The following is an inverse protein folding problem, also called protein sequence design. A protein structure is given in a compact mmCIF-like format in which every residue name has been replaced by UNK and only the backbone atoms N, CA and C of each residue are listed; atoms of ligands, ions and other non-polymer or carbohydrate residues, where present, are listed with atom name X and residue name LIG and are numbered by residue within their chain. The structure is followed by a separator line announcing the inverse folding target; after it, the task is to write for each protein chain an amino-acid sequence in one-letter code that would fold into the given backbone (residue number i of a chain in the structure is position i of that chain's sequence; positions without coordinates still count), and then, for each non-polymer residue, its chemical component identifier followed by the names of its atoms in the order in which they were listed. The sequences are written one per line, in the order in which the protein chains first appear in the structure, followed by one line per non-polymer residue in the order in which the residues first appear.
data_IF_209167083499
#
_entry.id   IF_209167083499
#
_cell.length_a   1.000
_cell.length_b   1.000
_cell.length_c   1.000
_cell.angle_alpha   90.00
_cell.angle_beta   90.00
_cell.angle_gamma   90.00
#
_symmetry.space_group_name_H-M   'P 1'
#
loop_
_entity.id
_entity.type
_entity.pdbx_description
1 polymer ?
#
# COMPACT_ATOMS: atom_id res chain seq x y z
N UNK A 1 -30.07 -7.09 15.19
CA UNK A 1 -31.08 -7.66 16.41
C UNK A 1 -30.76 -9.56 16.36
N UNK A 2 -30.59 -9.62 17.77
CA UNK A 2 -30.79 -11.26 17.56
C UNK A 2 -32.55 -11.54 17.45
N UNK A 3 -32.34 -13.11 16.76
CA UNK A 3 -33.68 -13.30 16.77
C UNK A 3 -33.87 -14.97 16.86
N UNK A 4 -35.08 -15.27 16.97
CA UNK A 4 -35.74 -16.49 17.25
C UNK A 4 -35.66 -17.40 16.03
N UNK A 5 -36.01 -18.74 16.46
CA UNK A 5 -36.49 -19.50 15.18
C UNK A 5 -37.49 -19.09 14.10
N UNK A 6 -38.33 -18.07 14.18
CA UNK A 6 -39.03 -17.69 13.54
C UNK A 6 -39.06 -16.22 12.94
N UNK A 7 -37.92 -15.53 13.51
CA UNK A 7 -37.05 -14.06 13.04
C UNK A 7 -38.02 -13.31 13.58
N UNK A 8 -38.50 -13.47 14.85
CA UNK A 8 -39.00 -12.41 15.92
C UNK A 8 -37.85 -11.87 16.87
N UNK A 9 -37.70 -11.17 17.07
CA UNK A 9 -36.65 -10.09 18.17
C UNK A 9 -36.44 -10.64 19.47
N UNK A 10 -35.44 -11.04 19.72
CA UNK A 10 -35.35 -11.95 21.21
C UNK A 10 -35.14 -10.10 22.24
N UNK A 11 -35.76 -10.69 23.02
CA UNK A 11 -35.82 -9.82 24.27
C UNK A 11 -34.12 -9.47 24.74
N UNK A 12 -34.17 -8.22 25.05
CA UNK A 12 -32.78 -7.58 25.55
C UNK A 12 -32.12 -8.67 27.14
N UNK A 13 -33.44 -8.96 27.46
CA UNK A 13 -33.18 -10.04 28.91
C UNK A 13 -33.18 -11.14 28.69
N UNK A 14 -33.51 -11.71 27.27
CA UNK A 14 -33.14 -13.14 27.08
C UNK A 14 -31.11 -13.76 27.57
N UNK A 15 -31.45 -14.51 28.37
CA UNK A 15 -29.93 -15.13 28.74
C UNK A 15 -29.30 -15.93 28.03
N UNK A 16 -28.21 -15.99 27.55
CA UNK A 16 -27.83 -16.72 26.67
C UNK A 16 -27.28 -17.31 27.31
N UNK A 17 -27.63 -18.95 26.97
CA UNK A 17 -26.85 -20.33 27.50
C UNK A 17 -26.11 -21.28 26.45
N UNK A 18 -25.06 -21.57 27.10
CA UNK A 18 -24.05 -21.89 26.94
C UNK A 18 -24.26 -23.48 25.25
N UNK A 19 -23.56 -23.40 24.38
CA UNK A 19 -24.06 -24.68 23.17
C UNK A 19 -25.73 -24.76 22.87
N UNK A 20 -26.00 -23.45 23.22
CA UNK A 20 -27.26 -22.81 22.23
C UNK A 20 -26.87 -21.87 20.86
N UNK A 21 -27.36 -22.35 19.69
CA UNK A 21 -27.09 -21.77 18.48
C UNK A 21 -28.10 -20.73 18.82
N UNK A 22 -28.04 -19.25 18.60
CA UNK A 22 -28.39 -17.84 18.55
C UNK A 22 -28.55 -17.35 17.24
N UNK A 23 -29.63 -16.78 16.67
CA UNK A 23 -29.62 -16.23 15.35
C UNK A 23 -29.91 -14.93 15.44
N UNK A 24 -28.97 -14.14 14.37
CA UNK A 24 -28.77 -12.72 14.47
C UNK A 24 -29.38 -12.08 12.61
N UNK A 25 -29.87 -11.18 12.94
CA UNK A 25 -30.49 -10.49 11.38
C UNK A 25 -30.02 -9.34 11.41
N UNK A 26 -29.74 -8.44 10.57
CA UNK A 26 -28.99 -7.31 10.32
C UNK A 26 -29.75 -7.03 8.86
N UNK A 27 -30.59 -5.92 9.37
CA UNK A 27 -30.99 -5.35 8.37
C UNK A 27 -30.44 -3.53 8.04
N UNK A 28 -29.73 -3.56 6.90
CA UNK A 28 -29.40 -2.26 6.66
C UNK A 28 -30.31 -0.92 6.50
N UNK A 29 -29.86 0.15 6.41
CA UNK A 29 -30.71 1.33 6.63
C UNK A 29 -31.26 1.52 5.15
N UNK A 30 -30.45 1.37 4.27
CA UNK A 30 -30.94 1.28 2.78
C UNK A 30 -31.14 0.20 2.12
N UNK A 31 -31.69 -0.58 2.82
CA UNK A 31 -32.51 -1.83 1.91
C UNK A 31 -32.84 -1.91 0.25
N UNK A 32 -32.70 -0.55 0.16
CA UNK A 32 -32.84 -0.32 -2.17
C UNK A 32 -31.73 -1.06 -2.60
N UNK A 33 -30.36 -0.73 -2.39
CA UNK A 33 -29.17 -1.14 -2.20
C UNK A 33 -28.20 -2.12 -1.72
N UNK A 34 -28.68 -2.40 -0.53
CA UNK A 34 -28.01 -3.48 0.72
C UNK A 34 -28.99 -5.02 0.78
N UNK A 35 -28.79 -6.07 0.78
CA UNK A 35 -29.38 -7.09 1.25
C UNK A 35 -29.36 -7.26 2.39
N UNK A 36 -30.64 -7.53 3.39
CA UNK A 36 -30.16 -8.10 4.59
C UNK A 36 -29.62 -9.23 4.73
N UNK A 37 -28.75 -9.66 5.66
CA UNK A 37 -27.80 -10.91 6.34
C UNK A 37 -28.83 -11.40 7.52
N UNK A 38 -27.86 -12.53 7.59
CA UNK A 38 -28.67 -13.35 8.46
C UNK A 38 -27.80 -14.34 8.59
N UNK A 39 -27.41 -14.48 10.32
CA UNK A 39 -26.15 -15.60 11.07
C UNK A 39 -26.40 -16.31 12.01
N UNK A 40 -26.07 -17.22 12.27
CA UNK A 40 -25.84 -17.42 13.71
C UNK A 40 -24.69 -18.20 14.55
N UNK A 41 -24.46 -17.72 15.66
CA UNK A 41 -23.73 -17.83 16.44
C UNK A 41 -23.84 -18.88 17.59
N UNK A 42 -23.08 -19.49 18.05
CA UNK A 42 -22.99 -20.94 19.20
C UNK A 42 -22.09 -20.74 20.46
N UNK A 43 -22.69 -19.98 20.94
CA UNK A 43 -21.79 -19.55 22.37
C UNK A 43 -21.55 -21.00 23.14
N UNK A 44 -20.03 -21.01 23.38
CA UNK A 44 -19.74 -22.24 24.71
C UNK A 44 -18.95 -21.62 25.62
N UNK A 45 -19.05 -21.82 26.62
CA UNK A 45 -18.34 -22.15 27.98
C UNK A 45 -17.11 -23.12 28.17
N UNK A 46 -16.05 -22.98 28.07
CA UNK A 46 -15.26 -23.46 28.69
C UNK A 46 -15.08 -23.75 30.45
N UNK A 47 -15.72 -24.78 30.54
CA UNK A 47 -15.07 -25.15 32.23
C UNK A 47 -13.68 -25.36 31.84
N UNK A 48 -12.94 -24.73 32.53
CA UNK A 48 -11.60 -24.90 33.00
C UNK A 48 -11.56 -25.59 34.81
N UNK A 49 -11.93 -26.81 35.31
CA UNK A 49 -12.17 -27.52 35.98
C UNK A 49 -10.64 -27.72 36.86
N UNK A 50 -10.00 -26.34 37.49
CA UNK A 50 -8.64 -25.92 38.33
C UNK A 50 -8.72 -25.33 39.13
N UNK A 51 -8.52 -25.84 40.15
CA UNK A 51 -8.41 -25.15 41.72
C UNK A 51 -8.28 -23.41 41.62
N UNK A 52 -8.99 -23.45 42.29
CA UNK A 52 -8.99 -21.37 42.97
C UNK A 52 -7.78 -20.86 42.85
N UNK A 53 -7.78 -19.96 41.85
CA UNK A 53 -7.16 -18.69 41.83
C UNK A 53 -8.04 -17.96 40.90
N UNK A 54 -8.97 -16.74 41.43
CA UNK A 54 -9.33 -15.77 40.26
C UNK A 54 -8.46 -15.17 39.45
N UNK A 55 -8.97 -16.60 38.35
CA UNK A 55 -8.85 -15.43 36.99
C UNK A 55 -8.97 -13.88 36.69
N UNK A 56 -7.98 -13.39 36.38
CA UNK A 56 -8.21 -12.02 36.19
C UNK A 56 -8.70 -11.49 34.76
N UNK A 57 -8.27 -13.03 33.84
CA UNK A 57 -9.16 -12.92 32.21
C UNK A 57 -10.66 -14.10 32.55
N UNK A 58 -11.25 -13.74 31.25
CA UNK A 58 -12.41 -14.48 30.43
C UNK A 58 -11.94 -14.43 29.33
N UNK A 59 -12.11 -15.92 28.49
CA UNK A 59 -11.33 -16.13 27.26
C UNK A 59 -13.09 -16.93 26.79
N UNK A 60 -13.42 -17.31 25.75
CA UNK A 60 -14.32 -17.28 24.67
C UNK A 60 -13.58 -17.39 23.60
N UNK A 61 -14.28 -18.61 23.03
CA UNK A 61 -13.84 -19.20 21.34
C UNK A 61 -15.02 -19.71 20.63
N UNK A 62 -14.67 -19.19 19.68
CA UNK A 62 -16.09 -19.32 18.37
C UNK A 62 -15.14 -19.97 16.76
N UNK A 63 -15.97 -20.47 16.37
CA UNK A 63 -15.71 -20.97 14.70
C UNK A 63 -16.81 -20.25 13.74
N UNK A 64 -16.15 -19.59 13.25
CA UNK A 64 -17.16 -18.54 12.33
C UNK A 64 -17.42 -19.42 10.77
N UNK A 65 -18.42 -19.14 10.37
CA UNK A 65 -19.44 -19.74 9.11
C UNK A 65 -18.11 -19.32 8.03
N UNK A 66 -17.05 -19.05 8.01
CA UNK A 66 -15.84 -19.47 6.52
C UNK A 66 -15.07 -20.19 7.49
N UNK A 67 -15.46 -20.85 8.72
CA UNK A 67 -14.20 -21.77 9.02
C UNK A 67 -13.22 -21.23 9.43
N UNK A 68 -12.93 -19.74 10.07
CA UNK A 68 -12.02 -19.37 10.58
C UNK A 68 -12.09 -19.65 12.28
N UNK A 69 -11.69 -19.48 13.11
CA UNK A 69 -11.58 -19.24 14.39
C UNK A 69 -11.53 -17.96 15.69
N UNK A 70 -12.45 -17.42 16.24
CA UNK A 70 -11.94 -16.28 16.91
C UNK A 70 -12.05 -16.37 18.19
N UNK A 71 -10.82 -15.89 19.09
CA UNK A 71 -10.78 -16.33 20.34
C UNK A 71 -10.84 -14.95 21.15
N UNK A 72 -11.71 -14.27 22.03
CA UNK A 72 -11.60 -13.60 22.58
C UNK A 72 -11.16 -13.18 24.37
N UNK A 73 -10.12 -12.44 24.50
CA UNK A 73 -9.59 -12.13 26.30
C UNK A 73 -10.05 -10.85 26.44
N UNK A 74 -10.80 -11.36 27.64
CA UNK A 74 -10.98 -10.36 28.36
C UNK A 74 -10.28 -9.89 29.70
N UNK A 75 -9.72 -9.10 30.07
CA UNK A 75 -8.52 -8.90 31.01
C UNK A 75 -9.31 -7.72 31.93
N UNK A 76 -10.27 -8.48 33.42
CA UNK A 76 -11.11 -7.25 34.24
C UNK A 76 -9.92 -6.63 34.69
N UNK A 77 -8.45 -6.59 35.02
CA UNK A 77 -7.61 -5.60 35.51
C UNK A 77 -7.74 -4.41 34.76
N UNK A 78 -7.02 -4.68 33.43
CA UNK A 78 -6.74 -3.47 32.52
C UNK A 78 -8.14 -3.29 32.18
N UNK A 79 -9.22 -4.17 31.26
CA UNK A 79 -10.52 -3.96 30.90
C UNK A 79 -9.58 -4.03 29.12
N UNK A 80 -8.82 -4.81 29.15
CA UNK A 80 -7.94 -4.56 27.72
C UNK A 80 -9.10 -6.09 26.96
N UNK A 81 -9.63 -6.17 25.66
CA UNK A 81 -10.33 -6.76 25.44
C UNK A 81 -9.48 -7.22 23.92
N UNK A 82 -8.68 -8.64 23.71
CA UNK A 82 -7.91 -9.16 23.22
C UNK A 82 -8.64 -9.89 22.05
N UNK A 83 -8.73 -9.55 20.46
CA UNK A 83 -9.79 -10.83 19.90
C UNK A 83 -8.72 -11.67 18.64
N UNK A 84 -8.40 -12.72 18.86
CA UNK A 84 -7.33 -13.55 17.71
C UNK A 84 -8.25 -14.38 16.98
N UNK A 85 -8.55 -13.92 15.49
CA UNK A 85 -8.69 -14.79 14.55
C UNK A 85 -7.75 -15.39 13.97
N UNK A 86 -7.83 -16.92 13.68
CA UNK A 86 -6.56 -17.97 12.98
C UNK A 86 -7.74 -17.81 11.71
N UNK A 87 -7.36 -17.90 10.73
CA UNK A 87 -7.79 -17.73 9.55
C UNK A 87 -7.33 -19.53 8.59
N UNK A 88 -8.48 -19.85 7.63
CA UNK A 88 -8.08 -21.31 6.92
C UNK A 88 -6.78 -21.04 6.46
N UNK A 89 -6.35 -20.17 5.49
CA UNK A 89 -5.45 -19.92 4.99
C UNK A 89 -4.13 -20.20 5.77
N UNK A 90 -3.98 -19.67 7.05
CA UNK A 90 -3.36 -20.39 8.12
C UNK A 90 -2.52 -18.30 8.63
N UNK A 91 -3.48 -17.49 7.92
CA UNK A 91 -3.14 -15.85 8.63
C UNK A 91 -3.50 -16.49 9.87
N UNK A 92 -3.33 -15.34 10.50
CA UNK A 92 -3.95 -14.76 12.00
C UNK A 92 -4.01 -12.99 12.18
N UNK A 93 -5.18 -12.60 12.56
CA UNK A 93 -4.97 -11.46 12.86
C UNK A 93 -5.74 -11.10 14.45
N UNK A 94 -5.11 -9.84 15.15
CA UNK A 94 -5.23 -9.80 16.34
C UNK A 94 -5.49 -8.76 16.41
N UNK A 95 -6.64 -8.11 17.60
CA UNK A 95 -7.17 -7.40 18.00
C UNK A 95 -7.11 -6.87 19.24
N UNK A 96 -6.34 -6.00 19.48
CA UNK A 96 -6.83 -5.47 21.11
C UNK A 96 -6.97 -3.97 20.93
N UNK A 97 -8.17 -4.22 21.81
CA UNK A 97 -9.12 -2.96 22.58
C UNK A 97 -8.54 -2.63 23.82
N UNK A 98 -8.02 -1.55 24.08
CA UNK A 98 -7.77 -1.05 25.08
C UNK A 98 -9.21 0.23 25.66
N UNK A 99 -8.68 -0.25 27.39
CA UNK A 99 -10.00 0.94 27.73
C UNK A 99 -9.97 2.32 27.55
N UNK A 100 -8.54 3.05 26.94
CA UNK A 100 -8.86 4.30 26.58
C UNK A 100 -9.11 4.41 25.06
N UNK A 101 -9.42 3.40 24.60
CA UNK A 101 -10.42 3.57 22.96
C UNK A 101 -9.02 3.28 22.10
N UNK A 102 -7.84 3.70 22.13
CA UNK A 102 -6.53 2.56 21.50
C UNK A 102 -6.68 1.00 20.99
N UNK A 103 -6.81 1.35 20.25
CA UNK A 103 -6.70 -0.22 18.70
C UNK A 103 -5.67 -0.80 18.72
N UNK A 104 -5.28 -1.90 18.55
CA UNK A 104 -3.51 -2.03 17.96
C UNK A 104 -4.33 -3.45 17.42
N UNK A 105 -4.28 -3.65 16.18
CA UNK A 105 -4.34 -4.65 15.17
C UNK A 105 -3.29 -4.72 14.88
N UNK A 106 -3.25 -6.37 14.79
CA UNK A 106 -1.77 -7.16 14.42
C UNK A 106 -2.46 -8.34 13.70
N UNK A 107 -2.05 -8.17 12.42
CA UNK A 107 -1.52 -9.39 10.91
C UNK A 107 -0.80 -10.08 10.84
N UNK A 108 -0.70 -11.26 11.18
CA UNK A 108 0.42 -12.43 10.59
C UNK A 108 -0.20 -13.33 9.48
N UNK A 109 0.41 -12.91 8.39
CA UNK A 109 0.29 -13.58 6.88
C UNK A 109 0.93 -15.14 6.97
N UNK A 110 0.25 -16.27 6.64
CA UNK A 110 0.81 -17.53 6.28
C UNK A 110 2.25 -17.55 5.75
N UNK A 111 2.87 -16.80 5.29
CA UNK A 111 4.49 -16.73 5.17
C UNK A 111 4.92 -16.41 6.02
N UNK A 112 4.33 -15.73 6.91
CA UNK A 112 5.10 -14.83 8.00
C UNK A 112 5.58 -14.02 8.02
N UNK A 113 4.87 -13.06 6.79
CA UNK A 113 4.99 -11.44 7.10
C UNK A 113 3.90 -10.85 7.66
N UNK A 114 4.63 -9.91 8.58
CA UNK A 114 3.61 -9.13 9.72
C UNK A 114 3.25 -7.86 9.83
N UNK A 115 2.00 -7.46 10.09
CA UNK A 115 1.64 -5.67 10.34
C UNK A 115 1.05 -5.62 11.19
N UNK A 116 1.19 -4.28 11.50
CA UNK A 116 0.35 -3.50 13.14
C UNK A 116 0.23 -2.43 13.04
N UNK A 117 -1.05 -2.48 13.16
CA UNK A 117 -1.81 -0.93 13.24
C UNK A 117 -2.14 -0.49 13.96
N UNK A 118 -1.63 1.11 15.17
CA UNK A 118 -2.05 1.35 16.06
C UNK A 118 -3.25 2.61 15.65
N UNK A 119 -4.89 2.63 15.99
CA UNK A 119 -5.34 3.52 16.03
C UNK A 119 -5.43 4.40 17.52
N UNK A 120 -5.38 5.67 17.72
CA UNK A 120 -6.44 6.27 18.66
C UNK A 120 -7.86 6.06 19.02
N UNK A 121 -8.16 6.44 20.04
CA UNK A 121 -9.87 7.13 20.16
C UNK A 121 -10.00 7.81 19.52
N UNK A 122 -9.51 8.43 18.92
CA UNK A 122 -10.55 8.96 18.06
C UNK A 122 -10.46 8.70 16.82
N UNK A 123 -9.91 7.68 16.07
CA UNK A 123 -9.71 6.66 14.94
C UNK A 123 -8.29 7.13 14.31
N UNK A 124 -7.56 7.68 14.70
CA UNK A 124 -6.18 8.32 13.70
C UNK A 124 -5.47 7.31 13.92
N UNK A 125 -4.62 7.18 12.78
CA UNK A 125 -3.78 6.21 12.99
C UNK A 125 -2.17 6.96 13.70
N UNK A 126 -1.84 5.99 14.83
CA UNK A 126 -0.79 6.88 15.30
C UNK A 126 1.03 6.03 14.67
N UNK A 127 0.42 4.65 14.44
CA UNK A 127 1.87 3.59 14.41
C UNK A 127 0.86 2.39 13.31
N UNK A 128 2.12 2.49 12.06
CA UNK A 128 1.88 1.57 11.22
C UNK A 128 3.49 1.02 11.16
N UNK A 129 3.31 -0.34 11.63
CA UNK A 129 5.08 -1.06 11.16
C UNK A 129 4.61 -2.72 9.98
N UNK A 130 5.47 -2.60 9.96
CA UNK A 130 5.52 -4.19 9.00
C UNK A 130 6.43 -5.04 9.13
N UNK A 131 6.78 -6.22 9.12
CA UNK A 131 8.12 -6.75 8.80
C UNK A 131 7.74 -8.03 7.80
N UNK A 132 8.53 -7.66 6.95
CA UNK A 132 8.68 -8.95 6.10
C UNK A 132 9.63 -10.13 6.25
N UNK A 133 9.15 -11.03 6.17
CA UNK A 133 9.25 -12.88 6.41
C UNK A 133 10.34 -12.99 5.37
N UNK A 134 11.64 -14.24 6.46
CA UNK A 134 12.79 -14.68 5.21
C UNK A 134 11.64 -15.50 4.17
N UNK A 135 10.75 -15.66 4.49
CA UNK A 135 10.01 -16.83 3.35
C UNK A 135 9.70 -16.30 2.66
N UNK A 136 8.77 -14.89 3.03
CA UNK A 136 7.89 -14.21 2.05
C UNK A 136 9.15 -13.41 0.72
N UNK A 137 10.58 -13.54 1.07
CA UNK A 137 11.84 -12.70 0.58
C UNK A 137 11.95 -13.82 -0.21
N UNK A 138 12.07 -14.80 0.20
CA UNK A 138 12.53 -16.30 -0.63
C UNK A 138 11.78 -17.12 -2.01
N UNK A 139 10.33 -16.75 -1.27
CA UNK A 139 9.23 -16.63 -2.61
C UNK A 139 9.69 -15.57 -4.08
N UNK A 140 9.28 -14.19 -3.38
CA UNK A 140 9.37 -13.39 -4.28
C UNK A 140 10.76 -13.71 -5.21
N UNK A 141 12.30 -13.42 -4.91
CA UNK A 141 13.01 -13.90 -5.40
C UNK A 141 12.61 -15.12 -6.44
N UNK A 142 12.03 -15.76 -6.51
CA UNK A 142 11.51 -16.85 -7.08
C UNK A 142 10.73 -16.73 -8.49
N UNK A 143 9.32 -15.86 -7.75
CA UNK A 143 8.72 -15.56 -8.75
C UNK A 143 8.62 -13.94 -9.66
N UNK A 144 9.52 -13.01 -8.98
CA UNK A 144 9.76 -12.01 -9.20
C UNK A 144 8.63 -10.92 -8.85
N UNK A 145 7.37 -11.64 -8.08
CA UNK A 145 6.54 -10.63 -7.73
C UNK A 145 6.77 -9.79 -6.39
N UNK A 146 6.03 -8.60 -5.90
CA UNK A 146 6.50 -8.49 -4.78
C UNK A 146 5.86 -8.84 -3.21
N UNK A 147 5.80 -8.67 -2.10
CA UNK A 147 5.65 -9.09 -0.66
C UNK A 147 4.73 -8.32 -0.47
N UNK A 148 3.38 -8.49 -0.85
CA UNK A 148 2.48 -7.83 -0.24
C UNK A 148 2.50 -7.62 1.57
N UNK A 149 2.44 -6.03 1.96
CA UNK A 149 2.43 -6.13 3.24
C UNK A 149 0.98 -6.13 3.89
N UNK A 150 0.79 -6.85 4.93
CA UNK A 150 -0.55 -7.27 5.91
C UNK A 150 -0.94 -5.87 6.69
N UNK A 151 -0.83 -4.78 6.34
CA UNK A 151 -1.26 -3.23 6.63
C UNK A 151 -1.96 -2.07 5.39
N UNK A 152 -2.90 -1.92 6.06
CA UNK A 152 -3.43 -0.93 4.84
C UNK A 152 -3.40 0.89 5.80
N UNK A 153 -2.85 1.81 4.39
CA UNK A 153 -2.57 2.88 4.75
C UNK A 153 -3.51 3.95 3.72
N UNK A 154 -4.07 4.93 4.50
CA UNK A 154 -4.82 6.12 3.30
C UNK A 154 -3.38 6.61 2.58
N UNK A 155 -3.83 7.11 1.44
CA UNK A 155 -3.10 7.61 0.40
C UNK A 155 -3.16 9.34 0.67
N UNK A 156 -2.38 10.05 1.93
CA UNK A 156 -2.86 11.45 1.87
C UNK A 156 -2.14 12.59 0.73
N UNK A 157 -2.80 13.84 0.86
CA UNK A 157 -2.49 14.62 -0.03
C UNK A 157 -0.85 15.30 0.24
N UNK A 158 -0.42 15.15 1.93
CA UNK A 158 0.92 15.89 1.95
C UNK A 158 1.54 14.58 2.53
N UNK A 159 2.80 14.88 2.53
CA UNK A 159 3.23 14.13 3.80
C UNK A 159 3.59 14.11 5.26
N UNK A 160 3.08 15.01 5.45
CA UNK A 160 2.76 15.52 6.57
C UNK A 160 1.29 14.95 7.59
N UNK A 161 0.76 14.61 6.50
CA UNK A 161 -0.31 14.22 6.87
C UNK A 161 -0.58 12.52 6.39
N UNK A 162 0.38 12.25 5.95
CA UNK A 162 0.36 10.42 5.64
C UNK A 162 1.13 10.11 6.93
N UNK A 163 0.13 8.60 7.18
CA UNK A 163 1.18 7.84 8.02
C UNK A 163 2.55 7.50 7.81
N UNK A 164 3.21 7.23 8.88
CA UNK A 164 4.52 6.57 8.39
C UNK A 164 4.76 5.10 8.42
N UNK A 165 4.79 4.35 7.42
CA UNK A 165 4.94 2.59 7.65
C UNK A 165 6.85 2.47 7.98
N UNK A 166 6.74 2.03 8.53
CA UNK A 166 8.29 1.05 9.15
C UNK A 166 7.86 0.25 8.88
N UNK A 167 8.49 -0.14 7.89
CA UNK A 167 9.13 -1.37 6.79
C UNK A 167 10.18 -2.13 7.17
N UNK A 168 10.54 -2.90 8.13
CA UNK A 168 11.33 -4.25 8.51
C UNK A 168 11.56 -4.94 7.47
N UNK A 169 13.11 -5.04 6.55
CA UNK A 169 13.01 -6.10 5.70
C UNK A 169 14.42 -7.00 6.10
N UNK A 170 14.07 -8.28 6.57
CA UNK A 170 15.89 -8.98 6.34
C UNK A 170 17.43 -8.87 6.10
N UNK A 171 17.65 -8.44 6.66
CA UNK A 171 19.47 -8.25 6.30
C UNK A 171 19.65 -8.84 5.03
N UNK A 172 19.49 -10.13 5.27
CA UNK A 172 20.05 -11.23 4.31
C UNK A 172 18.98 -10.93 2.54
N UNK A 173 18.57 -10.52 2.47
CA UNK A 173 17.40 -9.80 1.70
C UNK A 173 17.88 -9.77 0.16
N UNK A 174 18.83 -8.93 0.03
CA UNK A 174 19.03 -7.72 -0.83
C UNK A 174 17.90 -6.90 -1.17
N UNK A 175 17.44 -6.19 -2.32
CA UNK A 175 16.68 -5.83 -2.74
C UNK A 175 15.21 -6.56 -2.89
N UNK A 176 14.14 -6.15 -2.30
CA UNK A 176 13.21 -6.98 -2.26
C UNK A 176 11.73 -5.90 -2.80
N UNK A 177 11.24 -6.73 -3.35
CA UNK A 177 10.09 -5.53 -3.98
C UNK A 177 9.27 -5.55 -2.85
N UNK A 178 8.37 -4.81 -2.07
CA UNK A 178 7.42 -4.51 -1.23
C UNK A 178 5.75 -4.04 -1.81
N UNK A 179 4.69 -4.17 -1.68
CA UNK A 179 3.88 -3.84 -1.94
C UNK A 179 3.26 -3.00 -0.64
N UNK A 180 2.59 -2.16 -0.48
CA UNK A 180 2.10 -1.62 0.53
C UNK A 180 0.43 -1.10 0.38
N UNK A 181 -0.69 -1.82 0.91
CA UNK A 181 -2.01 -1.79 0.37
C UNK A 181 -2.13 -0.36 0.74
N UNK A 182 -3.51 0.28 0.00
CA UNK A 182 -3.88 1.69 0.06
C UNK A 182 -4.93 1.54 -0.36
N UNK A 183 -5.77 2.49 0.77
CA UNK A 183 -7.45 2.44 0.86
C UNK A 183 -7.80 3.17 -0.71
N UNK A 184 -6.72 3.80 -1.03
CA UNK A 184 -7.36 4.61 -2.84
C UNK A 184 -6.59 4.91 -3.36
N UNK A 185 -6.54 4.06 -4.44
CA UNK A 185 -4.96 4.49 -5.29
C UNK A 185 -5.67 5.01 -6.86
N UNK A 186 -4.59 6.10 -7.08
CA UNK A 186 -5.05 6.86 -8.14
C UNK A 186 -3.36 7.12 -9.03
N UNK A 187 -3.54 7.07 -10.48
CA UNK A 187 -1.95 7.06 -10.83
C UNK A 187 -1.13 7.71 -10.28
N UNK A 188 -1.64 9.16 -9.74
CA UNK A 188 -0.73 10.46 -8.62
C UNK A 188 -0.01 9.40 -6.97
N UNK A 189 -0.30 8.40 -7.27
CA UNK A 189 -0.16 7.68 -5.70
C UNK A 189 1.28 7.13 -6.23
N UNK A 190 2.02 7.44 -4.61
CA UNK A 190 3.88 7.70 -5.05
C UNK A 190 4.14 7.15 -3.62
N UNK A 191 4.79 6.20 -3.40
CA UNK A 191 6.14 6.50 -2.20
C UNK A 191 6.44 7.38 -1.61
N UNK A 192 6.93 7.99 -0.64
CA UNK A 192 8.20 8.55 -0.63
C UNK A 192 8.75 8.03 0.83
N UNK A 193 10.16 7.82 0.67
CA UNK A 193 11.02 7.33 1.74
C UNK A 193 11.47 8.63 2.74
N UNK A 194 11.38 7.93 4.18
CA UNK A 194 11.65 9.24 5.24
C UNK A 194 12.79 8.92 5.65
N UNK A 195 14.36 9.56 5.17
CA UNK A 195 15.36 9.36 5.92
C UNK A 195 15.59 9.91 7.26
N UNK A 196 16.45 9.16 7.91
CA UNK A 196 16.89 9.22 9.35
C UNK A 196 17.15 10.42 9.90
N UNK A 197 17.76 11.33 8.73
CA UNK A 197 17.51 12.68 9.47
C UNK A 197 16.31 13.59 8.98
N UNK A 198 15.40 13.03 8.30
CA UNK A 198 13.98 13.61 8.35
C UNK A 198 14.44 13.94 7.00
N UNK A 199 15.02 13.83 6.05
CA UNK A 199 14.33 14.39 5.04
C UNK A 199 13.57 13.55 4.27
N UNK A 200 12.64 13.99 3.11
CA UNK A 200 11.93 12.66 2.58
C UNK A 200 12.44 12.86 0.79
N UNK A 201 12.30 11.85 0.24
CA UNK A 201 12.54 10.89 -0.99
C UNK A 201 11.53 11.07 -1.57
N UNK A 202 10.62 10.62 -2.78
CA UNK A 202 9.98 10.15 -3.61
C UNK A 202 10.75 9.12 -4.49
N UNK A 203 10.09 8.06 -4.27
CA UNK A 203 10.55 6.81 -4.80
C UNK A 203 9.80 6.82 -6.02
N UNK A 204 10.65 7.39 -6.88
CA UNK A 204 10.24 7.64 -8.91
C UNK A 204 10.08 6.40 -9.32
N UNK A 205 10.60 5.17 -8.74
CA UNK A 205 9.86 3.63 -9.11
C UNK A 205 9.61 2.97 -8.62
N UNK A 206 8.65 3.83 -7.93
CA UNK A 206 7.48 3.48 -7.35
C UNK A 206 6.13 3.06 -7.88
N UNK A 207 5.66 1.81 -8.31
CA UNK A 207 4.39 1.47 -8.91
C UNK A 207 2.77 1.56 -8.49
N UNK A 208 1.83 2.33 -8.88
CA UNK A 208 0.88 2.05 -8.54
C UNK A 208 -0.15 0.96 -8.91
N UNK A 209 -0.67 0.15 -7.92
CA UNK A 209 -1.46 -1.24 -8.47
C UNK A 209 -2.73 -0.84 -8.54
N UNK A 210 -3.54 -1.77 -8.78
CA UNK A 210 -5.16 -1.81 -7.79
C UNK A 210 -4.98 -1.71 -6.24
N UNK A 211 -4.64 -2.63 -5.72
CA UNK A 211 -4.33 -2.39 -4.36
C UNK A 211 -3.65 -1.82 -3.66
N UNK A 212 -2.54 -0.90 -3.81
CA UNK A 212 -1.74 -0.46 -3.15
C UNK A 212 -0.27 0.14 -4.19
N UNK A 213 0.71 0.35 -3.60
CA UNK A 213 1.84 0.80 -4.02
C UNK A 213 2.78 -0.40 -4.42
N UNK A 214 3.74 -0.31 -5.20
CA UNK A 214 5.03 -1.46 -5.39
C UNK A 214 5.90 -0.10 -5.30
N UNK A 215 6.55 -0.77 -4.35
CA UNK A 215 8.24 -0.22 -4.50
C UNK A 215 9.61 -1.00 -4.05
N UNK A 216 10.37 -0.84 -4.46
CA UNK A 216 11.91 -1.23 -4.39
C UNK A 216 12.74 -0.91 -2.94
N UNK A 217 12.67 -2.08 -1.99
CA UNK A 217 13.60 -1.46 -0.58
C UNK A 217 14.72 -2.55 -0.60
N UNK A 218 15.93 -1.90 -0.74
CA UNK A 218 17.38 -2.59 -0.47
C UNK A 218 17.53 -3.03 1.53
N UNK A 219 16.52 -2.55 2.26
CA UNK A 219 16.39 -2.93 3.49
C UNK A 219 15.79 -2.19 4.06
N UNK A 220 15.61 -2.15 5.49
CA UNK A 220 14.54 -1.81 6.50
C UNK A 220 14.15 -0.06 6.36
N UNK A 221 12.81 0.36 6.01
CA UNK A 221 12.77 2.20 5.51
C UNK A 221 11.81 2.40 6.73
N UNK A 222 11.32 3.84 6.82
CA UNK A 222 10.44 4.41 6.47
C UNK A 222 9.70 5.09 5.50
N UNK A 223 8.45 4.60 4.85
CA UNK A 223 7.85 4.95 3.75
C UNK A 223 6.10 5.59 4.28
N UNK A 224 6.03 6.23 3.24
CA UNK A 224 4.68 7.59 3.52
C UNK A 224 4.27 7.41 1.75
N UNK A 225 3.13 6.85 2.12
CA UNK A 225 2.33 7.25 0.67
C UNK A 225 1.41 8.06 0.71
N UNK A 226 1.70 9.00 -0.72
CA UNK A 226 1.30 10.17 -0.89
C UNK A 226 0.13 10.15 -2.47
N UNK A 227 -0.79 10.87 -2.39
CA UNK A 227 -1.55 10.86 -3.84
C UNK A 227 -0.88 12.73 -4.16
N UNK A 228 0.31 12.84 -4.89
CA UNK A 228 1.06 13.52 -5.50
C UNK A 228 0.44 14.09 -6.58
N UNK A 229 -0.53 14.04 -7.01
CA UNK A 229 -1.10 14.53 -8.24
C UNK A 229 -0.91 16.25 -8.04
N UNK A 230 -0.70 16.56 -9.47
CA UNK A 230 -0.80 18.10 -9.83
C UNK A 230 -2.03 18.65 -10.22
N UNK A 231 -2.71 19.85 -9.50
CA UNK A 231 -4.19 20.39 -10.18
C UNK A 231 -3.33 21.49 -11.53
N UNK A 232 -3.24 20.21 -12.95
CA UNK A 232 -3.01 21.06 -13.86
C UNK A 232 -4.18 20.92 -15.12
N UNK A 233 -4.30 22.74 -15.12
CA UNK A 233 -5.46 23.45 -16.06
C UNK A 233 -5.95 23.15 -17.39
N UNK A 234 -4.37 22.31 -17.89
CA UNK A 234 -4.68 22.01 -19.33
C UNK A 234 -4.48 20.39 -19.59
N UNK A 235 -4.92 19.31 -18.26
CA UNK A 235 -5.29 17.75 -18.54
C UNK A 235 -6.41 18.29 -17.63
N UNK A 236 -6.57 18.87 -16.10
CA UNK A 236 -7.96 18.37 -15.17
C UNK A 236 -8.63 20.07 -15.73
N UNK A 237 -9.97 20.02 -15.56
CA UNK A 237 -11.04 18.90 -15.30
C UNK A 237 -11.36 18.51 -16.61
N UNK A 238 -10.96 18.31 -18.08
CA UNK A 238 -10.97 18.17 -19.04
C UNK A 238 -10.85 16.82 -19.08
N UNK A 239 -10.80 16.08 -18.49
CA UNK A 239 -10.97 14.16 -18.68
C UNK A 239 -9.90 14.76 -19.99
N UNK A 240 -8.72 15.00 -20.06
CA UNK A 240 -7.72 14.66 -20.48
C UNK A 240 -7.17 13.38 -21.15
N UNK A 241 -7.18 12.67 -22.58
CA UNK A 241 -6.61 11.32 -22.24
C UNK A 241 -5.45 10.58 -22.03
N UNK A 242 -4.58 11.90 -22.11
CA UNK A 242 -3.40 10.91 -20.90
C UNK A 242 -3.06 11.79 -19.88
N UNK A 243 -4.30 11.96 -18.91
CA UNK A 243 -4.32 12.10 -17.82
C UNK A 243 -3.83 11.72 -16.46
N UNK A 244 -4.43 10.16 -16.77
CA UNK A 244 -3.53 9.29 -16.22
C UNK A 244 -2.01 9.08 -16.22
N UNK A 245 -1.31 8.92 -18.02
CA UNK A 245 0.18 8.92 -17.52
C UNK A 245 0.55 10.25 -17.20
N UNK A 246 -0.11 11.53 -17.46
CA UNK A 246 0.60 12.65 -16.90
C UNK A 246 0.56 12.49 -15.36
N UNK A 247 -0.04 12.44 -14.74
CA UNK A 247 -0.43 12.22 -13.06
C UNK A 247 0.64 11.12 -12.81
N UNK A 248 0.81 10.18 -13.16
CA UNK A 248 1.92 9.03 -12.99
C UNK A 248 3.25 9.93 -13.23
N UNK A 249 3.77 10.78 -13.96
CA UNK A 249 5.00 11.31 -14.35
C UNK A 249 5.21 11.98 -13.75
N UNK A 250 4.56 12.98 -13.30
CA UNK A 250 4.31 14.20 -12.16
C UNK A 250 4.67 13.96 -11.27
N UNK A 251 4.22 12.75 -10.43
CA UNK A 251 3.78 12.54 -9.31
C UNK A 251 5.08 12.06 -8.68
N UNK A 252 6.25 11.56 -9.81
CA UNK A 252 7.11 10.89 -9.26
C UNK A 252 8.66 12.05 -9.92
N UNK A 253 8.09 13.41 -10.15
CA UNK A 253 8.99 14.29 -10.22
C UNK A 253 9.39 13.87 -11.58
N UNK A 254 9.54 12.95 -12.46
CA UNK A 254 10.05 12.46 -13.61
C UNK A 254 9.79 13.93 -14.94
N UNK A 255 8.49 14.24 -14.75
CA UNK A 255 8.23 15.43 -15.58
C UNK A 255 7.99 16.23 -14.67
N UNK A 256 8.32 17.83 -14.96
CA UNK A 256 7.78 19.16 -13.90
C UNK A 256 6.30 19.98 -14.70
N UNK A 257 5.82 19.65 -15.97
CA UNK A 257 5.25 20.44 -16.63
C UNK A 257 6.03 21.53 -17.60
N UNK A 258 5.22 22.31 -18.16
CA UNK A 258 5.56 23.64 -18.39
C UNK A 258 5.40 24.63 -17.88
N UNK A 259 4.74 25.01 -16.80
CA UNK A 259 4.33 25.59 -15.80
C UNK A 259 4.14 25.42 -14.04
N UNK A 260 3.80 25.99 -13.04
CA UNK A 260 3.50 25.60 -11.95
C UNK A 260 1.91 24.68 -12.56
N UNK A 261 1.15 25.03 -13.60
CA UNK A 261 -0.01 24.92 -13.87
C UNK A 261 -0.40 23.91 -14.94
N UNK A 262 0.47 23.70 -15.91
CA UNK A 262 -0.13 23.72 -17.46
C UNK A 262 1.44 22.70 -17.17
N UNK A 263 0.93 21.50 -18.29
CA UNK A 263 1.64 20.20 -18.74
C UNK A 263 2.25 20.65 -20.18
N UNK A 264 1.14 20.90 -21.27
CA UNK A 264 1.06 21.49 -22.31
C UNK A 264 1.33 19.84 -22.99
N UNK A 265 0.51 18.79 -23.48
CA UNK A 265 0.72 17.55 -23.25
C UNK A 265 0.46 17.53 -25.49
N UNK A 266 -0.05 18.75 -25.97
CA UNK A 266 0.06 18.78 -27.13
C UNK A 266 1.48 19.21 -27.75
N UNK A 267 2.55 19.72 -26.99
CA UNK A 267 3.58 20.47 -27.66
C UNK A 267 4.26 19.62 -27.66
N UNK A 268 5.45 19.86 -28.73
CA UNK A 268 6.75 18.41 -29.51
C UNK A 268 7.40 18.85 -28.31
N UNK A 269 7.81 17.36 -27.73
CA UNK A 269 9.56 17.37 -26.75
C UNK A 269 10.40 17.37 -27.32
N UNK A 270 11.65 18.49 -26.54
CA UNK A 270 12.60 18.85 -27.51
C UNK A 270 13.50 17.25 -26.66
N UNK A 271 15.05 17.23 -27.66
CA UNK A 271 15.76 16.75 -27.40
C UNK A 271 16.44 16.73 -25.51
N UNK A 272 16.33 17.81 -24.89
CA UNK A 272 16.85 18.39 -23.66
C UNK A 272 15.99 17.66 -23.02
N UNK A 273 14.94 17.81 -22.89
CA UNK A 273 13.65 17.33 -22.05
C UNK A 273 13.83 15.69 -22.04
N UNK A 274 13.83 14.95 -22.73
CA UNK A 274 14.08 13.36 -22.93
C UNK A 274 15.44 13.55 -22.29
N UNK A 275 16.14 14.00 -22.50
CA UNK A 275 17.48 13.68 -21.72
C UNK A 275 17.30 14.05 -20.10
N UNK A 276 16.60 15.31 -19.92
CA UNK A 276 16.49 15.53 -18.12
C UNK A 276 15.38 14.41 -17.50
N UNK A 277 14.68 14.12 -18.36
CA UNK A 277 13.46 12.74 -18.11
C UNK A 277 14.26 11.88 -17.60
N UNK A 278 14.97 11.49 -18.62
CA UNK A 278 16.12 9.88 -18.29
C UNK A 278 16.78 9.91 -17.31
N UNK A 279 17.70 11.18 -17.08
CA UNK A 279 18.11 11.40 -15.69
C UNK A 279 17.72 11.14 -14.51
N UNK A 280 16.18 12.39 -14.33
CA UNK A 280 15.69 12.32 -12.99
C UNK A 280 15.22 10.78 -12.89
N UNK A 281 15.25 9.78 -13.85
CA UNK A 281 14.05 8.25 -13.75
C UNK A 281 15.52 7.84 -13.15
N UNK A 282 16.79 7.91 -13.53
CA UNK A 282 17.90 7.04 -13.08
C UNK A 282 18.40 7.45 -11.95
N UNK A 283 17.53 8.50 -11.07
CA UNK A 283 18.02 9.01 -10.14
C UNK A 283 18.99 10.36 -9.38
N UNK A 284 19.28 11.00 -11.11
CA UNK A 284 20.11 12.40 -10.80
C UNK A 284 19.24 14.01 -10.28
N UNK A 285 20.29 14.31 -9.87
CA UNK A 285 19.76 15.79 -9.52
C UNK A 285 20.13 16.74 -10.64
N UNK A 286 18.88 16.84 -11.58
CA UNK A 286 18.99 17.32 -12.55
C UNK A 286 18.80 19.09 -12.29
N UNK A 287 18.73 19.53 -10.76
CA UNK A 287 18.82 21.07 -10.29
C UNK A 287 20.25 21.49 -10.56
N UNK A 288 20.48 23.11 -10.64
CA UNK A 288 21.27 23.93 -10.98
C UNK A 288 21.91 23.79 -12.44
N UNK A 289 23.13 24.27 -12.67
CA UNK A 289 23.62 24.36 -14.31
C UNK A 289 23.04 25.94 -14.78
N UNK A 290 23.86 26.65 -15.87
CA UNK A 290 24.06 28.04 -16.87
C UNK A 290 22.44 27.39 -17.38
N UNK A 291 22.15 26.39 -17.80
CA UNK A 291 20.42 26.18 -18.24
C UNK A 291 19.92 24.87 -17.91
N UNK A 292 18.62 24.59 -17.77
CA UNK A 292 17.61 24.18 -17.33
C UNK A 292 17.95 22.45 -17.33
N UNK A 293 18.72 22.30 -18.58
CA UNK A 293 18.77 21.01 -19.09
C UNK A 293 20.04 20.72 -19.19
N UNK A 294 21.24 21.65 -18.40
CA UNK A 294 22.77 21.11 -18.44
C UNK A 294 22.97 19.80 -17.37
N UNK A 295 22.41 19.32 -16.63
CA UNK A 295 23.08 18.48 -16.02
C UNK A 295 22.01 17.39 -16.88
N UNK A 296 20.96 17.21 -16.94
CA UNK A 296 20.88 16.11 -17.94
C UNK A 296 21.07 15.81 -19.28
N UNK A 297 22.02 16.61 -19.85
CA UNK A 297 22.43 16.44 -20.97
C UNK A 297 23.87 15.97 -20.79
N UNK A 298 24.85 16.28 -19.39
CA UNK A 298 25.95 15.76 -18.59
C UNK A 298 25.55 14.18 -18.67
N UNK A 299 24.48 13.89 -17.91
CA UNK A 299 24.51 12.55 -17.35
C UNK A 299 24.27 11.77 -19.09
N UNK A 300 23.80 12.24 -20.01
CA UNK A 300 22.85 11.60 -21.33
C UNK A 300 24.58 11.29 -21.99
N UNK A 301 25.30 12.26 -22.00
CA UNK A 301 26.71 12.30 -22.44
C UNK A 301 27.50 10.87 -21.88
N UNK A 302 27.40 11.12 -20.91
CA UNK A 302 27.92 10.49 -19.85
C UNK A 302 28.01 8.74 -19.84
N UNK A 303 26.23 8.43 -19.89
CA UNK A 303 25.63 7.33 -20.07
C UNK A 303 25.77 6.69 -21.09
N UNK A 304 26.28 7.46 -22.23
CA UNK A 304 25.99 6.98 -23.34
C UNK A 304 24.34 7.13 -24.16
N UNK A 305 23.49 7.69 -24.07
CA UNK A 305 22.17 7.40 -24.13
C UNK A 305 22.22 8.93 -25.25
N UNK A 306 22.64 9.86 -24.83
CA UNK A 306 22.85 10.99 -26.33
C UNK A 306 24.24 11.62 -26.60
N UNK A 307 24.37 11.99 -27.67
CA UNK A 307 25.70 12.96 -28.08
C UNK A 307 25.55 14.54 -27.46
N UNK A 308 24.44 14.72 -27.00
CA UNK A 308 23.83 16.00 -26.42
C UNK A 308 23.93 17.14 -27.50
N UNK A 309 23.70 16.71 -28.34
CA UNK A 309 23.62 17.79 -30.61
C UNK A 309 22.41 18.41 -29.92
N UNK A 310 21.87 19.45 -30.70
CA UNK A 310 20.88 19.95 -30.95
C UNK A 310 19.74 20.00 -29.33
N UNK A 311 19.97 20.08 -28.26
CA UNK A 311 19.13 20.75 -27.58
C UNK A 311 17.92 20.55 -27.47
N UNK A 312 17.19 21.87 -28.23
CA UNK A 312 16.65 22.37 -28.20
C UNK A 312 15.76 22.03 -29.11
N UNK A 313 16.32 21.26 -30.23
CA UNK A 313 14.83 21.01 -31.11
C UNK A 313 14.35 19.59 -31.12
N UNK A 314 13.06 20.11 -31.11
CA UNK A 314 12.27 18.74 -31.57
C UNK A 314 12.58 17.09 -31.47
N UNK A 315 12.39 16.17 -30.40
CA UNK A 315 12.70 14.74 -30.88
C UNK A 315 11.64 14.25 -32.16
N UNK A 316 12.22 13.35 -32.76
CA UNK A 316 11.57 12.40 -33.72
C UNK A 316 11.41 11.20 -32.98
N UNK A 317 10.49 10.71 -33.46
CA UNK A 317 10.48 9.15 -32.89
C UNK A 317 11.40 8.39 -32.74
N UNK A 318 11.84 8.40 -34.28
CA UNK A 318 13.30 7.55 -34.07
C UNK A 318 14.55 7.80 -33.50
N UNK A 319 15.11 9.22 -32.96
CA UNK A 319 15.51 9.57 -32.16
C UNK A 319 15.23 9.40 -30.77
N UNK A 320 13.84 8.99 -30.14
CA UNK A 320 12.96 8.78 -28.93
C UNK A 320 13.75 7.16 -28.75
N UNK A 321 13.20 6.41 -29.79
CA UNK A 321 13.31 4.87 -29.38
C UNK A 321 14.88 4.52 -29.56
N UNK A 322 15.77 5.58 -29.90
CA UNK A 322 16.98 4.91 -29.95
C UNK A 322 17.78 5.67 -28.54
N UNK A 323 17.08 6.51 -28.15
CA UNK A 323 17.54 7.12 -26.70
C UNK A 323 17.14 5.96 -26.18
N UNK A 324 15.57 5.32 -25.82
CA UNK A 324 15.41 4.46 -24.63
C UNK A 324 16.00 3.16 -24.69
N UNK A 325 16.02 2.84 -26.09
CA UNK A 325 17.10 1.65 -26.57
C UNK A 325 18.29 1.87 -25.94
N UNK A 326 19.00 2.74 -25.71
CA UNK A 326 20.64 3.16 -25.14
C UNK A 326 20.42 3.14 -23.86
N UNK A 327 19.43 3.71 -23.23
CA UNK A 327 19.31 3.81 -21.84
C UNK A 327 18.64 2.26 -21.23
N UNK A 328 18.03 1.69 -22.22
CA UNK A 328 17.46 0.06 -21.35
C UNK A 328 19.33 -0.94 -21.62
N UNK A 329 20.34 -0.32 -21.59
CA UNK A 329 21.56 -1.12 -21.90
C UNK A 329 21.45 -1.58 -23.70
N UNK A 330 21.23 -1.10 -24.66
CA UNK A 330 20.80 -1.60 -26.01
C UNK A 330 21.27 -3.04 -26.01
N UNK A 331 19.34 -3.90 -25.43
CA UNK A 331 19.16 -4.79 -25.59
C UNK A 331 19.16 -5.57 -27.02
N UNK A 332 20.05 -6.69 -27.24
CA UNK A 332 19.71 -7.42 -28.82
C UNK A 332 18.57 -7.96 -29.00
N UNK A 333 17.69 -7.59 -30.22
CA UNK A 333 16.54 -7.81 -30.53
C UNK A 333 16.79 -9.80 -30.54
N UNK A 334 15.88 -10.47 -29.86
CA UNK A 334 15.65 -11.96 -29.77
C UNK A 334 14.75 -12.33 -31.40
N UNK A 335 15.20 -11.29 -32.23
CA UNK A 335 14.13 -11.93 -33.45
C UNK A 335 14.89 -12.39 -34.49
N UNK A 336 15.34 -13.76 -33.99
CA UNK A 336 16.18 -14.50 -36.16
C UNK A 336 14.93 -13.98 -36.73
N UNK A 337 15.82 -13.32 -38.03
CA UNK A 337 15.46 -13.18 -38.97
C UNK A 337 14.80 -14.83 -39.46
N UNK A 338 13.60 -14.73 -39.96
CA UNK A 338 13.22 -15.79 -40.65
C UNK A 338 13.39 -15.25 -42.04
N UNK A 339 14.37 -15.31 -42.76
CA UNK A 339 15.13 -15.03 -44.27
C UNK A 339 13.56 -16.32 -44.92
N UNK A 340 12.84 -15.36 -45.44
CA UNK A 340 11.95 -16.11 -46.88
C UNK A 340 12.89 -16.13 -48.30
#
# INVERSE_FOLDING_TARGET
KWVDDTGAELPSTTVVAANTAYKWLFTPTDTANYNTLTGSITPYVVSYSGGGSSSSTTTTTEKNPDGSTTTTVTDKTTGTVTETTKNTDGSTTTVETKKDGTVTETVKSADGTTGTVVTDSSGEVTEVKASVSSAAVTEAAKTGDAVTLPVEVPAAKTTEAAPAVEVTVPKSAGSVKVEIPVEQVTPGTVAVIVHADGTEEIVSTSIPTETGVVLPLDGSATVKIVDNAKALVDIHPVSHWAEDAVDFVVARGMFAGTSETTFSPNSPMTRAMLMTVLARFDGEDTSGGSVWYEKGMEWAKANGVSDGSNPDAPITRGQLATMLWRYAGSPTSSHSHVTH
#
